data_IF_178754691101
#
_entry.id   IF_178754691101
#
_cell.length_a   1.000
_cell.length_b   1.000
_cell.length_c   1.000
_cell.angle_alpha   90.00
_cell.angle_beta   90.00
_cell.angle_gamma   90.00
#
_symmetry.space_group_name_H-M   'P 1'
#
loop_
_entity.id
_entity.type
_entity.pdbx_description
1 polymer ?
#
# COMPACT_ATOMS: atom_id res chain seq x y z
N UNK A 1 10.21 2.21 2.02
CA UNK A 1 9.01 1.90 2.48
C UNK A 1 7.97 1.78 1.13
N UNK A 2 7.18 1.01 1.19
CA UNK A 2 6.32 1.15 0.06
C UNK A 2 4.60 0.35 0.24
N UNK A 3 3.61 1.00 -0.40
CA UNK A 3 2.42 0.88 -0.54
C UNK A 3 2.42 -0.71 -1.10
N UNK A 4 1.49 -0.88 -0.76
CA UNK A 4 0.77 -2.48 -1.63
C UNK A 4 0.17 -1.94 -3.12
N UNK A 5 -1.26 -1.85 -2.81
CA UNK A 5 -2.26 -1.52 -4.01
C UNK A 5 -1.63 -0.51 -4.74
N UNK A 6 -1.46 -1.02 -6.03
CA UNK A 6 -1.29 -0.01 -7.37
C UNK A 6 0.36 -0.20 -7.02
N UNK A 7 0.93 -0.37 -6.46
CA UNK A 7 2.43 -0.30 -6.32
C UNK A 7 3.39 -1.69 -5.72
N UNK A 8 3.10 -2.45 -5.40
CA UNK A 8 3.99 -4.11 -4.88
C UNK A 8 2.70 -5.27 -5.94
N UNK A 9 1.46 -4.87 -5.85
CA UNK A 9 0.89 -5.54 -6.53
C UNK A 9 -0.38 -4.73 -7.35
N UNK A 10 -0.63 -4.92 -8.54
CA UNK A 10 -1.68 -4.08 -9.64
C UNK A 10 -2.81 -3.73 -9.25
N UNK A 11 -3.16 -4.08 -8.18
CA UNK A 11 -4.52 -4.74 -7.84
C UNK A 11 -4.67 -3.54 -6.96
N UNK A 12 -5.90 -2.99 -6.87
CA UNK A 12 -6.75 -2.60 -5.56
C UNK A 12 -7.78 -3.56 -4.85
N UNK A 13 -7.24 -3.99 -3.13
CA UNK A 13 -7.20 -4.94 -2.63
C UNK A 13 -8.64 -5.01 -1.87
N UNK A 14 -9.43 -3.96 -1.08
CA UNK A 14 -10.41 -4.47 -0.91
C UNK A 14 -11.43 -3.99 -2.62
N UNK A 15 -10.87 -3.70 -3.42
CA UNK A 15 -11.94 -3.21 -5.03
C UNK A 15 -11.95 -5.04 -5.41
N UNK A 16 -11.15 -5.62 -4.97
CA UNK A 16 -11.30 -7.18 -5.39
C UNK A 16 -12.08 -8.34 -4.88
N UNK A 17 -12.34 -7.43 -3.40
CA UNK A 17 -13.97 -8.25 -2.42
C UNK A 17 -14.83 -8.27 -2.85
N UNK A 18 -15.18 -7.01 -3.58
CA UNK A 18 -16.80 -6.72 -3.99
C UNK A 18 -17.51 -7.78 -5.02
N UNK A 19 -17.99 -8.61 -4.48
CA UNK A 19 -18.82 -9.65 -5.26
C UNK A 19 -20.00 -8.87 -6.07
N UNK A 20 -19.94 -8.39 -7.18
CA UNK A 20 -20.87 -7.55 -7.92
C UNK A 20 -20.97 -6.32 -7.85
N UNK A 21 -20.26 -5.57 -7.12
CA UNK A 21 -20.01 -4.62 -6.95
C UNK A 21 -18.97 -3.49 -7.52
N UNK A 22 -18.18 -4.35 -7.68
CA UNK A 22 -16.42 -3.98 -8.10
C UNK A 22 -16.86 -2.50 -8.61
N UNK A 23 -17.46 -2.25 -9.97
CA UNK A 23 -17.49 -0.79 -10.55
C UNK A 23 -17.78 -0.17 -9.70
N UNK A 24 -18.53 0.21 -9.04
CA UNK A 24 -18.49 1.30 -7.76
C UNK A 24 -17.99 1.14 -6.83
N UNK A 25 -17.44 0.47 -6.37
CA UNK A 25 -16.32 0.06 -5.26
C UNK A 25 -15.05 1.05 -6.14
N UNK A 26 -15.10 0.62 -6.83
CA UNK A 26 -13.60 1.05 -7.87
C UNK A 26 -13.81 2.30 -8.36
N UNK A 27 -14.91 3.14 -8.67
CA UNK A 27 -14.69 4.54 -8.44
C UNK A 27 -14.60 4.88 -7.45
N UNK A 28 -15.23 4.90 -6.11
CA UNK A 28 -15.08 5.13 -4.91
C UNK A 28 -13.52 5.20 -4.53
N UNK A 29 -13.21 4.10 -4.64
CA UNK A 29 -11.25 3.91 -4.61
C UNK A 29 -10.29 4.94 -5.50
N UNK A 30 -10.56 5.14 -6.77
CA UNK A 30 -10.04 5.64 -7.79
C UNK A 30 -10.27 7.82 -7.26
N UNK A 31 -11.65 7.77 -6.76
CA UNK A 31 -11.89 9.25 -6.51
C UNK A 31 -11.12 9.66 -5.27
N UNK A 32 -11.16 8.78 -4.44
CA UNK A 32 -10.23 8.72 -2.98
C UNK A 32 -8.62 9.10 -3.58
N UNK A 33 -8.31 8.14 -4.29
CA UNK A 33 -6.90 8.15 -4.62
C UNK A 33 -6.17 9.03 -5.44
N UNK A 34 -7.31 9.66 -6.37
CA UNK A 34 -7.02 10.88 -7.15
C UNK A 34 -6.91 12.28 -5.93
N UNK A 35 -7.47 12.49 -4.44
CA UNK A 35 -8.24 13.06 -3.69
C UNK A 35 -9.10 13.98 -3.85
N UNK A 36 -10.36 13.86 -4.68
CA UNK A 36 -11.34 14.06 -4.63
C UNK A 36 -12.95 13.99 -3.71
N UNK A 37 -12.08 13.15 -3.14
CA UNK A 37 -13.04 12.68 -1.67
C UNK A 37 -12.05 11.73 -0.54
N UNK A 38 -12.65 12.61 0.36
CA UNK A 38 -11.49 12.04 1.82
C UNK A 38 -11.66 10.52 1.59
N UNK A 39 -10.37 10.06 2.02
CA UNK A 39 -10.36 8.23 2.54
C UNK A 39 -11.55 8.06 3.30
N UNK A 40 -11.45 8.50 4.73
CA UNK A 40 -12.26 8.19 5.79
C UNK A 40 -13.83 8.55 5.54
N UNK A 41 -14.20 9.12 4.40
CA UNK A 41 -15.71 9.11 3.63
C UNK A 41 -15.93 8.19 3.08
N UNK A 42 -14.88 7.05 2.22
CA UNK A 42 -15.38 6.49 1.48
C UNK A 42 -14.86 4.65 2.35
N UNK A 43 -13.98 4.76 3.42
CA UNK A 43 -12.92 3.57 3.80
C UNK A 43 -14.52 2.42 4.01
N UNK A 44 -15.11 3.13 4.76
CA UNK A 44 -16.15 2.46 5.71
C UNK A 44 -17.52 2.18 4.76
N UNK A 45 -17.74 2.94 4.13
CA UNK A 45 -19.01 2.92 3.38
C UNK A 45 -18.20 1.25 2.23
N UNK A 46 -16.98 1.61 1.84
CA UNK A 46 -16.64 0.40 0.97
C UNK A 46 -16.73 -0.98 1.74
N UNK A 47 -16.32 -1.15 2.88
CA UNK A 47 -16.51 -2.59 3.75
C UNK A 47 -17.92 -2.36 4.10
N UNK A 48 -18.92 -1.71 4.46
CA UNK A 48 -19.94 -1.98 4.85
C UNK A 48 -20.79 -2.77 3.42
N UNK A 49 -20.37 -2.26 2.15
CA UNK A 49 -21.26 -2.55 0.93
C UNK A 49 -20.81 -3.86 0.41
N UNK A 50 -19.42 -4.57 0.91
CA UNK A 50 -18.64 -5.39 0.53
C UNK A 50 -18.74 -6.47 1.99
N UNK A 51 -18.72 -6.53 3.28
CA UNK A 51 -18.80 -7.21 4.26
C UNK A 51 -18.15 -8.06 3.62
N UNK A 52 -16.82 -8.28 3.62
CA UNK A 52 -15.56 -9.17 3.20
C UNK A 52 -15.62 -10.27 4.31
N UNK A 53 -16.06 -11.38 4.12
CA UNK A 53 -15.69 -13.36 4.99
C UNK A 53 -14.02 -13.16 5.01
N UNK A 54 -14.17 -14.13 5.79
CA UNK A 54 -12.71 -14.20 6.21
C UNK A 54 -11.90 -14.94 4.95
N UNK A 55 -12.70 -15.70 4.46
CA UNK A 55 -12.42 -16.54 3.43
C UNK A 55 -12.24 -16.00 2.23
N UNK A 56 -12.80 -15.07 1.98
CA UNK A 56 -12.70 -14.06 0.72
C UNK A 56 -11.65 -13.40 0.87
N UNK A 57 -10.85 -12.91 2.07
CA UNK A 57 -9.87 -11.91 2.56
C UNK A 57 -8.97 -12.93 2.77
N UNK A 58 -8.71 -13.85 2.98
CA UNK A 58 -7.42 -15.28 2.50
C UNK A 58 -7.71 -15.74 1.20
N UNK A 59 -8.49 -15.26 0.71
CA UNK A 59 -8.38 -15.87 -1.21
C UNK A 59 -8.01 -14.64 -1.57
N UNK A 60 -7.46 -13.35 -1.05
CA UNK A 60 -7.09 -11.72 -1.29
C UNK A 60 -5.54 -12.03 -1.23
N UNK A 61 -4.92 -12.50 -0.86
CA UNK A 61 -3.35 -12.84 -0.61
C UNK A 61 -2.68 -13.56 -1.81
N UNK A 62 -3.40 -14.89 -2.17
CA UNK A 62 -3.00 -15.38 -3.64
C UNK A 62 -3.24 -14.54 -4.90
N UNK A 63 -4.42 -13.87 -4.95
CA UNK A 63 -4.59 -12.62 -5.87
C UNK A 63 -3.80 -11.40 -5.89
N UNK A 64 -2.97 -11.09 -4.78
CA UNK A 64 -2.09 -9.98 -4.54
C UNK A 64 -1.05 -10.77 -5.08
N UNK A 65 -0.31 -11.94 -4.81
CA UNK A 65 0.51 -12.73 -5.60
C UNK A 65 0.53 -12.86 -6.83
N UNK A 66 -0.81 -13.13 -7.44
CA UNK A 66 -0.28 -13.39 -9.21
C UNK A 66 -0.77 -12.08 -9.73
N UNK A 67 -0.94 -11.02 -8.66
CA UNK A 67 -1.07 -10.35 -9.39
C UNK A 67 0.43 -8.89 -9.15
N UNK A 68 1.41 -9.73 -8.85
CA UNK A 68 2.35 -9.12 -7.98
C UNK A 68 2.99 -8.33 -9.39
N UNK A 69 2.94 -6.11 -9.18
CA UNK A 69 4.18 -6.11 -10.59
C UNK A 69 5.71 -6.46 -10.77
N UNK A 70 5.65 -6.07 -11.69
CA UNK A 70 7.02 -7.05 -12.36
C UNK A 70 7.96 -6.55 -11.78
N UNK A 71 8.95 -7.17 -11.32
CA UNK A 71 9.97 -7.31 -10.75
C UNK A 71 10.06 -6.76 -9.06
N UNK A 72 9.19 -6.81 -8.42
CA UNK A 72 8.39 -6.10 -7.57
C UNK A 72 9.36 -6.94 -6.05
N UNK A 73 9.30 -8.32 -6.32
CA UNK A 73 9.42 -9.42 -5.30
C UNK A 73 11.32 -9.24 -5.48
N UNK A 74 12.09 -9.29 -6.74
CA UNK A 74 13.11 -9.41 -6.80
C UNK A 74 13.80 -8.02 -6.41
N UNK A 75 12.97 -6.97 -6.71
CA UNK A 75 13.63 -5.24 -6.16
C UNK A 75 13.29 -5.22 -3.90
N UNK A 76 12.28 -5.71 -3.74
CA UNK A 76 12.53 -5.76 -2.20
C UNK A 76 13.38 -7.25 -1.97
N UNK A 77 13.55 -7.69 -2.34
CA UNK A 77 14.80 -8.79 -1.95
C UNK A 77 16.14 -8.12 -2.09
N UNK A 78 16.19 -7.22 -3.35
CA UNK A 78 17.34 -6.94 -3.51
C UNK A 78 18.23 -5.78 -2.81
N UNK A 79 16.79 -5.09 -2.21
CA UNK A 79 17.29 -3.55 -1.54
C UNK A 79 17.45 -4.67 0.27
N UNK A 80 16.50 -5.49 0.05
CA UNK A 80 17.46 -6.29 1.64
C UNK A 80 18.37 -6.99 1.78
N UNK A 81 18.81 -7.57 0.73
CA UNK A 81 20.09 -8.09 0.31
C UNK A 81 21.19 -7.28 0.60
N UNK A 82 20.79 -5.31 0.30
CA UNK A 82 21.91 -4.75 0.38
C UNK A 82 21.95 -3.62 1.51
N UNK A 83 21.01 -4.58 2.81
CA UNK A 83 20.78 -4.37 4.14
C UNK A 83 19.88 -3.34 4.21
N UNK A 84 19.24 -2.78 3.44
CA UNK A 84 18.28 -1.74 3.29
C UNK A 84 16.71 -2.03 3.99
N UNK A 85 16.23 -1.75 4.83
CA UNK A 85 15.09 -2.11 5.81
C UNK A 85 13.69 -1.91 4.78
N UNK A 86 13.22 -2.93 4.54
CA UNK A 86 12.21 -2.67 3.38
C UNK A 86 11.05 -3.00 4.52
N UNK A 87 9.74 -2.08 4.43
CA UNK A 87 8.41 -1.78 5.09
C UNK A 87 7.61 -2.34 4.26
N UNK A 88 5.87 -2.54 4.49
CA UNK A 88 4.96 -2.15 4.02
C UNK A 88 3.91 -1.28 4.33
N UNK A 89 3.36 -0.13 4.14
CA UNK A 89 2.36 0.97 4.85
C UNK A 89 1.38 1.05 3.73
N UNK A 90 0.45 0.39 4.45
CA UNK A 90 -0.86 0.04 3.36
C UNK A 90 -2.06 0.71 3.81
N UNK A 91 -3.09 1.66 3.46
CA UNK A 91 -4.13 1.30 3.80
C UNK A 91 -4.87 -0.05 3.27
N UNK A 92 -5.10 -1.08 2.87
CA UNK A 92 -4.91 -2.14 2.27
C UNK A 92 -5.38 -3.13 3.66
N UNK A 93 -6.22 -4.51 3.77
CA UNK A 93 -6.17 -4.70 4.84
C UNK A 93 -5.17 -6.04 5.45
N UNK A 94 -4.84 -5.99 6.14
CA UNK A 94 -3.60 -6.67 7.12
C UNK A 94 -3.78 -8.25 6.92
N UNK A 95 -4.94 -8.84 7.07
CA UNK A 95 -5.13 -10.25 7.09
C UNK A 95 -4.82 -10.65 5.38
N UNK A 96 -4.95 -10.19 4.29
CA UNK A 96 -4.47 -10.50 3.18
C UNK A 96 -2.90 -9.92 2.98
N UNK A 97 -2.71 -8.71 3.57
CA UNK A 97 -1.26 -8.24 3.01
C UNK A 97 0.13 -9.17 3.43
N UNK A 98 -0.75 -10.03 4.90
CA UNK A 98 0.56 -10.42 5.70
C UNK A 98 0.78 -11.79 5.00
N UNK A 99 0.65 -12.83 4.03
CA UNK A 99 0.77 -13.93 3.52
C UNK A 99 1.73 -12.89 2.25
N UNK A 100 1.19 -11.91 1.46
CA UNK A 100 1.79 -11.48 0.58
C UNK A 100 3.31 -10.81 1.11
N UNK A 101 3.15 -9.94 1.75
CA UNK A 101 4.61 -9.62 2.97
C UNK A 101 5.22 -10.81 3.21
N UNK A 102 4.98 -11.92 3.63
CA UNK A 102 5.97 -13.35 3.88
C UNK A 102 6.26 -13.79 2.82
N UNK A 103 5.50 -13.70 0.95
CA UNK A 103 5.83 -14.28 0.07
C UNK A 103 7.20 -13.25 -0.43
N UNK A 104 6.84 -12.22 -0.26
CA UNK A 104 8.03 -11.28 -0.62
C UNK A 104 9.22 -11.00 0.32
N UNK A 105 9.35 -11.88 1.57
CA UNK A 105 10.38 -11.71 2.43
C UNK A 105 10.39 -10.79 3.76
N UNK A 106 9.21 -9.86 3.52
CA UNK A 106 8.86 -8.90 4.84
C UNK A 106 8.18 -9.45 5.81
N UNK A 107 8.76 -9.05 7.18
CA UNK A 107 8.15 -9.80 8.19
C UNK A 107 7.02 -9.16 8.45
N UNK A 108 6.30 -9.79 9.65
CA UNK A 108 4.83 -8.91 10.10
C UNK A 108 5.38 -7.83 10.72
N UNK A 109 6.20 -7.36 11.52
CA UNK A 109 6.35 -6.10 12.06
C UNK A 109 6.94 -5.15 11.82
N UNK A 110 7.40 -5.31 10.10
CA UNK A 110 7.76 -4.40 8.91
C UNK A 110 6.48 -3.96 8.10
N UNK A 111 5.54 -4.70 8.87
CA UNK A 111 4.20 -4.44 7.54
C UNK A 111 2.95 -3.65 8.54
N UNK A 112 2.82 -2.51 8.47
CA UNK A 112 1.06 -1.62 8.74
C UNK A 112 0.10 -1.25 7.64
N UNK A 113 -0.62 -1.70 8.16
CA UNK A 113 -2.06 -1.83 7.22
C UNK A 113 -3.58 -2.18 7.98
N UNK A 114 -4.49 -2.00 8.03
CA UNK A 114 -5.61 -1.95 8.38
C UNK A 114 -6.23 -3.64 9.06
N UNK A 115 -6.49 -3.35 10.66
CA UNK A 115 -6.91 -4.84 10.95
C UNK A 115 -8.55 -4.97 10.75
N UNK A 116 -8.78 -6.27 10.16
CA UNK A 116 -10.15 -7.18 9.95
C UNK A 116 -10.33 -7.61 11.40
N UNK A 117 -11.91 -7.80 11.96
CA UNK A 117 -11.99 -8.60 12.97
C UNK A 117 -13.57 -9.15 12.18
N UNK A 118 -13.53 -10.81 12.62
CA UNK A 118 -14.77 -11.33 12.03
C UNK A 118 -15.67 -11.95 13.09
N UNK A 119 -16.59 -12.47 12.77
CA UNK A 119 -17.53 -13.62 13.92
C UNK A 119 -16.53 -14.65 14.05
N UNK A 120 -17.39 -15.65 14.77
CA UNK A 120 -17.13 -17.04 14.97
C UNK A 120 -17.59 -18.05 13.88
N UNK A 121 -18.15 -17.48 12.95
CA UNK A 121 -18.61 -17.97 11.79
C UNK A 121 -17.82 -17.59 10.31
N UNK A 122 -16.97 -16.86 10.95
CA UNK A 122 -15.86 -15.90 9.85
C UNK A 122 -17.02 -14.81 8.79
N UNK A 123 -18.17 -15.14 8.90
CA UNK A 123 -18.63 -13.22 8.66
C UNK A 123 -17.86 -12.42 8.93
N UNK A 124 -17.68 -11.04 8.06
CA UNK A 124 -17.44 -9.65 8.39
C UNK A 124 -17.96 -9.21 10.07
N UNK A 125 -17.44 -8.54 11.25
CA UNK A 125 -17.74 -7.64 12.03
C UNK A 125 -17.35 -6.44 12.00
N UNK A 126 -16.00 -5.91 11.65
CA UNK A 126 -15.83 -4.80 11.80
C UNK A 126 -14.26 -4.59 11.36
N UNK A 127 -13.79 -3.28 11.14
CA UNK A 127 -12.53 -3.02 10.74
C UNK A 127 -11.92 -1.97 11.73
N UNK A 128 -10.65 -1.78 12.26
CA UNK A 128 -9.88 -1.08 13.04
C UNK A 128 -10.18 0.43 12.58
N UNK A 129 -11.40 1.03 12.81
CA UNK A 129 -11.53 2.50 12.85
C UNK A 129 -11.04 3.16 13.19
N UNK A 130 -9.83 3.10 14.70
CA UNK A 130 -8.69 3.72 15.18
C UNK A 130 -7.41 3.91 14.42
N UNK A 131 -7.61 2.78 13.39
CA UNK A 131 -6.73 3.17 12.71
C UNK A 131 -5.88 4.23 11.62
N UNK A 132 -5.36 5.31 12.05
CA UNK A 132 -4.91 6.19 11.02
C UNK A 132 -4.89 6.22 9.43
N UNK A 133 -3.97 4.43 8.82
CA UNK A 133 -4.21 4.11 7.54
C UNK A 133 -5.92 4.19 6.83
N UNK A 134 -6.89 4.58 7.46
CA UNK A 134 -8.66 4.91 7.16
C UNK A 134 -8.82 5.79 6.97
N UNK A 135 -7.28 7.00 6.78
CA UNK A 135 -7.93 8.38 7.06
C UNK A 135 -7.00 9.16 6.35
N UNK A 136 -7.21 10.68 5.50
CA UNK A 136 -5.99 11.55 4.60
C UNK A 136 -4.86 11.85 6.22
N UNK A 137 -3.67 11.54 5.66
CA UNK A 137 -2.53 11.98 6.47
C UNK A 137 -2.25 10.66 7.39
N UNK A 138 -2.79 9.52 7.11
CA UNK A 138 -2.67 8.12 8.13
C UNK A 138 -1.39 7.72 7.75
N UNK A 139 -0.86 7.48 6.62
CA UNK A 139 0.74 6.88 6.15
C UNK A 139 1.64 8.32 6.72
N UNK A 140 1.23 9.46 6.80
CA UNK A 140 2.31 10.23 7.47
C UNK A 140 2.66 9.98 9.16
N UNK A 141 1.45 9.70 9.59
CA UNK A 141 1.54 9.57 11.16
C UNK A 141 2.31 8.38 11.27
N UNK A 142 1.63 7.17 10.57
CA UNK A 142 2.87 5.97 10.96
C UNK A 142 4.10 5.94 10.65
N UNK A 143 4.43 6.41 9.80
CA UNK A 143 5.99 6.93 9.43
C UNK A 143 6.56 8.13 10.56
N UNK A 144 5.62 8.97 11.13
CA UNK A 144 6.36 9.59 12.04
C UNK A 144 6.46 8.75 13.36
N UNK A 145 5.06 7.82 13.89
CA UNK A 145 5.62 7.13 14.59
C UNK A 145 6.71 5.63 14.31
N UNK A 146 7.56 5.82 13.25
CA UNK A 146 8.35 4.40 12.94
C UNK A 146 9.87 5.02 13.05
N UNK A 147 9.82 7.07 12.47
CA UNK A 147 11.25 7.64 12.88
C UNK A 147 12.36 7.45 13.64
N UNK A 148 11.91 6.91 14.94
CA UNK A 148 12.48 6.64 15.95
C UNK A 148 13.19 5.38 15.90
N UNK A 149 12.77 4.24 15.33
CA UNK A 149 12.95 2.90 15.15
C UNK A 149 13.57 2.16 14.17
N UNK A 150 13.72 2.96 13.16
CA UNK A 150 14.17 2.92 11.85
C UNK A 150 15.20 3.58 11.71
N UNK A 151 16.10 2.71 10.69
CA UNK A 151 17.42 3.82 9.75
C UNK A 151 16.58 4.82 9.14
N UNK A 152 17.67 5.82 8.93
CA UNK A 152 17.38 7.49 8.01
C UNK A 152 18.38 7.02 6.50
N UNK A 153 18.29 7.65 5.84
CA UNK A 153 17.35 7.88 5.10
C UNK A 153 15.85 7.41 4.66
N UNK A 154 14.49 8.07 4.98
CA UNK A 154 13.23 7.02 4.89
C UNK A 154 13.32 7.33 3.32
N UNK A 155 12.73 6.39 2.34
CA UNK A 155 12.22 6.52 0.53
C UNK A 155 10.75 6.17 1.21
N UNK A 156 9.69 6.92 0.68
CA UNK A 156 8.77 5.94 0.31
C UNK A 156 8.53 5.81 -1.11
N UNK A 157 7.71 4.43 -1.55
CA UNK A 157 7.34 4.61 -2.86
C UNK A 157 5.42 4.08 -2.79
N UNK A 158 5.12 4.97 -3.72
CA UNK A 158 3.76 4.57 -3.86
C UNK A 158 2.92 5.23 -5.30
N UNK A 159 1.55 5.24 -5.61
CA UNK A 159 1.13 5.48 -6.76
C UNK A 159 0.20 6.59 -6.32
N UNK A 160 -0.62 6.65 -5.00
CA UNK A 160 -1.80 7.24 -4.53
C UNK A 160 -1.41 8.64 -3.48
N UNK A 161 -2.58 9.84 -3.36
CA UNK A 161 -2.54 10.75 -2.92
C UNK A 161 -2.05 10.38 -0.90
N UNK A 162 -2.68 9.51 -1.10
CA UNK A 162 -2.60 9.07 0.48
C UNK A 162 -1.04 8.76 0.75
N UNK A 163 -0.01 8.44 -0.20
CA UNK A 163 1.17 8.16 -0.09
C UNK A 163 1.94 9.56 -0.51
N UNK A 164 1.50 10.62 -1.32
CA UNK A 164 2.27 12.15 -1.34
C UNK A 164 1.93 12.53 0.09
N UNK A 165 0.79 12.15 0.98
CA UNK A 165 0.76 12.92 2.08
C UNK A 165 1.89 12.48 2.89
N UNK A 166 2.76 11.68 2.77
CA UNK A 166 3.78 11.28 4.09
C UNK A 166 5.03 11.87 3.55
N UNK A 167 4.88 12.63 2.29
CA UNK A 167 6.02 13.10 1.68
C UNK A 167 6.67 13.96 2.76
N UNK A 168 6.17 15.01 3.83
CA UNK A 168 7.26 15.62 4.52
C UNK A 168 7.57 15.02 5.82
N UNK A 169 7.01 13.60 5.72
CA UNK A 169 7.53 12.68 6.98
C UNK A 169 8.76 12.05 6.67
N UNK A 170 9.11 11.87 5.14
CA UNK A 170 10.61 11.18 4.22
C UNK A 170 11.29 11.90 3.44
N UNK A 171 12.90 11.50 3.46
CA UNK A 171 13.66 12.47 2.71
C UNK A 171 12.93 12.22 1.39
N UNK A 172 12.69 10.86 0.96
CA UNK A 172 12.23 10.71 -0.58
C UNK A 172 10.75 10.44 -0.92
N UNK A 173 10.79 10.50 -1.65
CA UNK A 173 8.82 10.49 -2.47
C UNK A 173 9.21 10.17 -3.49
N UNK A 174 9.09 8.39 -4.21
CA UNK A 174 8.99 7.73 -5.45
C UNK A 174 7.52 7.91 -6.02
N UNK A 175 6.73 8.66 -6.99
CA UNK A 175 5.95 8.59 -7.15
C UNK A 175 5.76 6.66 -8.26
N UNK A 176 5.12 6.07 -8.01
CA UNK A 176 5.37 4.71 -8.79
C UNK A 176 3.85 4.58 -9.48
N UNK A 177 3.96 5.12 -10.84
CA UNK A 177 3.19 5.42 -12.19
C UNK A 177 3.08 4.46 -13.17
N UNK A 178 3.66 2.94 -13.28
CA UNK A 178 3.64 1.37 -14.10
C UNK A 178 2.25 1.30 -13.99
N UNK A 179 1.27 1.04 -12.42
CA UNK A 179 -0.21 0.55 -12.78
C UNK A 179 -1.02 1.52 -13.26
N UNK A 180 -0.84 2.81 -12.58
CA UNK A 180 -1.78 4.00 -12.83
C UNK A 180 -1.04 5.62 -12.81
N UNK A 181 -1.17 6.23 -13.70
CA UNK A 181 -0.69 7.51 -13.29
C UNK A 181 -1.46 8.77 -13.13
N UNK A 182 -1.30 8.92 -12.06
CA UNK A 182 -1.78 9.81 -11.35
C UNK A 182 -1.31 11.32 -11.41
N UNK A 183 -1.23 12.41 -12.10
CA UNK A 183 -0.76 13.92 -12.36
C UNK A 183 -0.80 14.29 -11.15
N UNK A 184 -1.54 14.39 -10.27
CA UNK A 184 -1.63 15.13 -9.10
C UNK A 184 -0.49 14.67 -7.94
N UNK A 185 0.26 13.46 -7.80
CA UNK A 185 0.50 12.55 -7.38
C UNK A 185 2.11 12.57 -8.51
N UNK A 186 1.88 12.30 -9.48
CA UNK A 186 3.42 12.33 -10.31
C UNK A 186 4.36 13.89 -10.00
N UNK A 187 3.66 14.99 -10.64
CA UNK A 187 3.90 16.14 -10.40
C UNK A 187 3.81 16.82 -8.99
N UNK A 188 3.91 16.41 -7.87
CA UNK A 188 4.29 16.26 -6.56
C UNK A 188 5.51 16.08 -6.01
N UNK A 189 6.42 14.51 -6.92
CA UNK A 189 7.17 13.54 -6.41
C UNK A 189 8.49 13.95 -6.33
N UNK A 190 9.53 13.53 -5.90
CA UNK A 190 10.69 13.89 -5.87
C UNK A 190 11.29 13.03 -7.39
N UNK A 191 10.82 11.94 -7.43
CA UNK A 191 11.08 10.92 -8.59
C UNK A 191 9.96 10.23 -9.27
N UNK A 192 9.52 10.09 -10.46
CA UNK A 192 8.49 8.96 -11.20
C UNK A 192 9.06 7.85 -12.06
N UNK A 193 8.69 6.60 -11.36
CA UNK A 193 8.59 5.46 -11.97
C UNK A 193 7.61 4.98 -13.12
N UNK A 194 7.52 5.31 -14.42
CA UNK A 194 6.18 4.78 -14.99
C UNK A 194 6.90 3.34 -15.66
N UNK A 195 7.75 2.78 -15.86
CA UNK A 195 7.88 1.46 -16.30
C UNK A 195 6.76 0.92 -15.50
N UNK A 196 6.46 -0.71 -16.22
CA UNK A 196 5.55 -1.38 -15.44
C UNK A 196 6.45 -2.44 -14.30
N UNK A 197 7.99 -1.93 -14.46
CA UNK A 197 8.53 -2.80 -13.42
C UNK A 197 9.26 -1.99 -12.77
N UNK A 198 9.18 -2.38 -11.50
CA UNK A 198 9.22 -1.61 -9.69
C UNK A 198 11.14 -1.97 -10.10
N UNK A 199 11.58 -2.48 -10.92
CA UNK A 199 13.20 -2.89 -10.79
C UNK A 199 13.50 -1.01 -10.43
N UNK A 200 13.51 -0.13 -11.23
CA UNK A 200 13.77 1.47 -11.08
C UNK A 200 14.45 1.64 -9.71
N UNK A 201 13.31 1.48 -8.42
CA UNK A 201 13.56 1.50 -7.52
C UNK A 201 15.11 1.06 -7.22
N UNK A 202 15.38 0.05 -6.89
CA UNK A 202 16.93 -0.51 -7.12
C UNK A 202 17.74 1.19 -6.93
N UNK A 203 17.64 1.36 -7.96
CA UNK A 203 18.56 2.62 -8.59
C UNK A 203 18.51 4.37 -7.98
N UNK A 204 17.19 4.40 -7.81
CA UNK A 204 16.91 5.24 -6.70
C UNK A 204 16.96 5.41 -5.08
N UNK A 205 17.11 3.83 -4.73
CA UNK A 205 17.57 3.70 -3.07
C UNK A 205 19.50 3.96 -3.97
N UNK A 206 19.73 2.56 -4.59
CA UNK A 206 21.18 2.51 -4.04
C UNK A 206 22.31 3.59 -4.66
N UNK A 207 21.43 4.43 -5.75
CA UNK A 207 22.73 5.36 -6.21
C UNK A 207 23.04 6.22 -5.49
N UNK A 208 21.71 6.96 -4.25
CA UNK A 208 21.76 7.90 -3.71
C UNK A 208 23.05 7.84 -2.44
N UNK A 209 23.45 6.39 -2.33
CA UNK A 209 24.51 6.34 -1.26
C UNK A 209 25.72 6.47 -1.59
N UNK A 210 25.86 6.86 -2.47
CA UNK A 210 27.27 7.24 -3.60
C UNK A 210 27.87 8.83 -3.23
N UNK A 211 26.89 9.24 -2.95
CA UNK A 211 27.82 10.91 -2.35
C UNK A 211 28.30 11.65 -1.22
#
# INVERSE_FOLDING_TARGET
MFDCDSTLSAIEGIDELAAGHREAIAALTDAAMRGEVSLEAVYGQRLSLIQPSRAAVDALAAQYIAAVVPDARATVQGLMGHGVRVKILSGGLRQAILPFAEWLGVAEHDVAAVDLWFNADGSYREFDGGSPLTRSGGKRTIVDGWRGNVPTPILMVGDGITDLEARPAVERFVAYAGVVDRPAVTSAADAVIRTASLLPVLQEVLHTHRG
#
